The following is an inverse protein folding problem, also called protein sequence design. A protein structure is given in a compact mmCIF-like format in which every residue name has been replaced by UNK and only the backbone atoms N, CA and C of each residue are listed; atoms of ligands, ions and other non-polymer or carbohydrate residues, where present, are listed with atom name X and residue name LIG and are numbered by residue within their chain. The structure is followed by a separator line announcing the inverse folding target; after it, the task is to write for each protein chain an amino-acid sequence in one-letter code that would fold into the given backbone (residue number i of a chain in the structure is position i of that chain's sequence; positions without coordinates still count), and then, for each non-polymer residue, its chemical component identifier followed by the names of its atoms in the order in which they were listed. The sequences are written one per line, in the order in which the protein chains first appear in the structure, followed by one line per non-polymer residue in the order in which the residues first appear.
data_IF_555123222139
#
_entry.id   IF_555123222139
#
_cell.length_a   1.000
_cell.length_b   1.000
_cell.length_c   1.000
_cell.angle_alpha   90.00
_cell.angle_beta   90.00
_cell.angle_gamma   90.00
#
_symmetry.space_group_name_H-M   'P 1'
#
loop_
_entity.id
_entity.type
_entity.pdbx_description
1 polymer ?
#
# COMPACT_ATOMS: atom_id res chain seq x y z
N UNK A 1 -11.79 -10.73 56.70
CA UNK A 1 -12.60 -9.90 55.98
C UNK A 1 -13.83 -10.15 55.13
N UNK A 2 -14.41 -10.36 55.71
CA UNK A 2 -16.35 -10.82 54.06
C UNK A 2 -16.71 -9.66 54.42
N UNK A 3 -17.00 -9.27 53.57
CA UNK A 3 -17.74 -8.49 52.81
C UNK A 3 -19.37 -9.13 52.83
N UNK A 4 -20.00 -9.20 54.01
CA UNK A 4 -21.57 -9.71 53.57
C UNK A 4 -21.81 -8.00 53.34
N UNK A 5 -22.93 -8.12 51.78
CA UNK A 5 -23.70 -6.88 52.09
C UNK A 5 -23.03 -5.97 51.11
N UNK A 6 -22.58 -6.71 49.52
CA UNK A 6 -22.52 -5.09 48.29
C UNK A 6 -23.24 -5.46 47.51
N UNK A 7 -24.82 -5.08 47.74
CA UNK A 7 -26.07 -5.13 46.81
C UNK A 7 -25.60 -4.74 45.30
N UNK A 8 -24.66 -3.66 44.97
CA UNK A 8 -24.30 -3.54 43.69
C UNK A 8 -23.21 -2.92 43.59
N UNK A 9 -22.17 -3.12 42.63
CA UNK A 9 -20.88 -2.55 42.68
C UNK A 9 -20.97 -0.86 42.16
N UNK A 10 -20.02 -0.01 42.94
CA UNK A 10 -20.27 0.93 42.00
C UNK A 10 -19.30 0.81 40.61
N UNK A 11 -19.98 2.18 39.99
CA UNK A 11 -19.61 2.32 38.08
C UNK A 11 -18.33 2.21 38.46
N UNK A 12 -17.54 2.92 39.01
CA UNK A 12 -16.12 3.33 39.06
C UNK A 12 -15.27 1.91 39.16
N UNK A 13 -15.64 0.93 39.47
CA UNK A 13 -15.12 -0.36 40.00
C UNK A 13 -15.28 -1.50 38.64
N UNK A 14 -16.53 -0.62 37.95
CA UNK A 14 -16.94 -1.46 36.95
C UNK A 14 -16.03 -1.73 35.62
N UNK A 15 -14.86 -2.60 35.42
CA UNK A 15 -14.39 -2.19 34.07
C UNK A 15 -15.06 -2.21 32.88
N UNK A 16 -15.12 -1.08 32.38
CA UNK A 16 -16.30 -1.05 31.02
C UNK A 16 -16.09 -2.11 29.94
N UNK A 17 -14.74 -3.12 29.88
CA UNK A 17 -14.53 -3.85 29.08
C UNK A 17 -15.07 -4.82 29.14
N UNK A 18 -15.81 -4.84 30.07
CA UNK A 18 -16.68 -6.62 31.03
C UNK A 18 -18.07 -6.06 30.58
N UNK A 19 -18.42 -4.77 30.57
CA UNK A 19 -20.01 -4.60 30.54
C UNK A 19 -20.63 -5.14 29.13
N UNK A 20 -22.14 -4.81 29.28
CA UNK A 20 -22.59 -4.98 27.86
C UNK A 20 -22.70 -3.68 26.89
N UNK A 21 -22.25 -2.59 27.37
CA UNK A 21 -21.61 -1.51 27.03
C UNK A 21 -20.47 -1.09 26.54
N UNK A 22 -19.27 -2.29 26.47
CA UNK A 22 -18.46 -2.90 25.43
C UNK A 22 -18.16 -2.88 24.03
N UNK A 23 -19.35 -2.69 23.73
CA UNK A 23 -19.75 -2.93 22.26
C UNK A 23 -20.23 -1.55 20.97
N UNK A 24 -20.64 -0.96 22.28
CA UNK A 24 -20.81 0.69 21.94
C UNK A 24 -19.79 1.55 21.52
N UNK A 25 -18.94 1.55 22.70
CA UNK A 25 -17.58 1.79 22.76
C UNK A 25 -16.96 1.60 21.81
N UNK A 26 -16.65 0.35 20.98
CA UNK A 26 -15.66 -0.19 19.94
C UNK A 26 -16.39 0.15 18.83
N UNK A 27 -17.77 0.69 18.95
CA UNK A 27 -17.95 0.71 16.92
C UNK A 27 -17.63 2.68 17.09
N UNK A 28 -17.78 3.30 18.04
CA UNK A 28 -17.25 4.50 18.40
C UNK A 28 -15.82 5.16 18.46
N UNK A 29 -15.25 4.08 17.90
CA UNK A 29 -13.77 4.23 17.44
C UNK A 29 -14.13 5.32 16.42
N UNK A 30 -13.43 6.04 16.32
CA UNK A 30 -13.87 6.68 14.97
C UNK A 30 -12.43 6.50 14.53
N UNK A 31 -12.40 5.79 13.23
CA UNK A 31 -11.57 5.17 12.42
C UNK A 31 -10.69 6.46 12.29
N UNK A 32 -9.42 6.42 11.79
CA UNK A 32 -8.79 7.68 11.96
C UNK A 32 -8.47 7.74 10.21
N UNK A 33 -9.12 8.54 8.90
CA UNK A 33 -9.38 8.80 8.26
C UNK A 33 -7.92 8.63 7.49
N UNK A 34 -7.25 8.36 8.24
CA UNK A 34 -5.67 7.82 7.35
C UNK A 34 -5.33 6.57 7.29
N UNK A 35 -6.13 5.50 8.01
CA UNK A 35 -6.22 3.93 8.17
C UNK A 35 -7.03 3.84 6.59
N UNK A 36 -7.62 4.73 6.19
CA UNK A 36 -8.42 4.04 4.86
C UNK A 36 -7.71 4.62 3.79
N UNK A 37 -6.94 5.61 3.61
CA UNK A 37 -6.18 5.93 2.62
C UNK A 37 -5.24 4.96 2.60
N UNK A 38 -4.51 4.47 3.56
CA UNK A 38 -3.29 3.67 3.77
C UNK A 38 -3.46 2.49 3.51
N UNK A 39 -5.03 2.10 3.66
CA UNK A 39 -5.74 0.68 3.24
C UNK A 39 -5.79 0.43 1.61
N UNK A 40 -6.59 1.53 1.53
CA UNK A 40 -6.63 2.06 -0.16
C UNK A 40 -5.49 2.08 -1.12
N UNK A 41 -4.58 2.70 -0.76
CA UNK A 41 -3.03 2.19 -1.28
C UNK A 41 -2.15 0.76 -1.80
N UNK A 42 -2.70 0.13 -0.44
CA UNK A 42 -2.47 -1.12 0.07
C UNK A 42 -3.24 -1.73 -0.99
N UNK A 43 -4.38 -1.79 -1.31
CA UNK A 43 -4.99 -2.47 -2.00
C UNK A 43 -4.77 -1.96 -3.95
N UNK A 44 -4.49 -0.95 -3.81
CA UNK A 44 -4.20 -0.70 -5.12
C UNK A 44 -2.94 -1.29 -5.55
N UNK A 45 -1.51 -1.03 -5.01
CA UNK A 45 -0.62 -1.88 -4.90
C UNK A 45 -0.55 -3.27 -4.82
N UNK A 46 -1.60 -4.07 -4.21
CA UNK A 46 -1.37 -5.38 -4.64
C UNK A 46 -2.47 -5.97 -5.91
N UNK A 47 -3.69 -4.98 -6.28
CA UNK A 47 -3.90 -4.92 -7.96
C UNK A 47 -3.26 -4.78 -8.79
N UNK A 48 -1.99 -3.91 -8.91
CA UNK A 48 -1.29 -3.64 -9.89
C UNK A 48 -0.17 -4.45 -9.66
N UNK A 49 0.70 -4.91 -8.78
CA UNK A 49 1.48 -6.39 -8.93
C UNK A 49 0.93 -7.55 -9.01
N UNK A 50 -0.34 -7.63 -8.77
CA UNK A 50 -0.61 -9.09 -9.29
C UNK A 50 -1.03 -9.07 -10.79
N UNK A 51 -1.62 -8.24 -11.83
CA UNK A 51 -1.54 -7.60 -12.72
C UNK A 51 0.06 -8.04 -13.40
N UNK A 52 1.05 -7.22 -13.13
CA UNK A 52 2.61 -7.19 -13.71
C UNK A 52 3.00 -8.48 -13.17
N UNK A 53 2.56 -9.38 -12.04
CA UNK A 53 3.17 -10.61 -12.29
C UNK A 53 2.50 -11.40 -13.26
N UNK A 54 1.42 -11.33 -13.19
CA UNK A 54 0.55 -12.06 -14.85
C UNK A 54 1.03 -11.86 -16.28
N UNK A 55 1.46 -10.24 -16.44
CA UNK A 55 1.90 -9.92 -17.28
C UNK A 55 3.21 -10.15 -17.67
N UNK A 56 4.04 -10.34 -16.53
CA UNK A 56 5.25 -11.25 -16.87
C UNK A 56 5.78 -12.55 -17.20
N UNK A 57 5.18 -13.38 -16.68
CA UNK A 57 4.27 -14.59 -16.81
C UNK A 57 4.20 -15.22 -17.92
N UNK A 58 3.33 -14.18 -18.94
CA UNK A 58 3.00 -14.31 -20.31
C UNK A 58 4.19 -13.61 -20.80
N UNK A 59 4.57 -12.50 -20.92
CA UNK A 59 5.66 -11.62 -22.08
C UNK A 59 7.04 -12.10 -21.75
N UNK A 60 7.41 -12.88 -20.36
CA UNK A 60 9.25 -13.25 -20.19
C UNK A 60 9.07 -14.51 -21.04
N UNK A 61 8.25 -15.34 -22.11
CA UNK A 61 8.24 -16.63 -22.50
C UNK A 61 8.73 -16.10 -24.06
N UNK A 62 8.48 -14.91 -24.57
CA UNK A 62 9.11 -14.53 -26.02
C UNK A 62 9.61 -12.77 -26.12
N UNK A 63 10.90 -13.12 -26.86
CA UNK A 63 11.20 -12.11 -26.53
C UNK A 63 11.17 -10.77 -27.85
N UNK A 64 9.71 -10.71 -28.60
CA UNK A 64 9.22 -9.62 -29.19
C UNK A 64 8.30 -8.88 -28.25
N UNK A 65 7.06 -10.29 -26.99
CA UNK A 65 6.59 -9.60 -26.36
C UNK A 65 7.09 -8.98 -24.95
N UNK A 66 8.15 -9.43 -24.84
CA UNK A 66 8.87 -9.10 -24.10
C UNK A 66 9.43 -7.09 -24.18
N UNK A 67 9.88 -7.13 -25.09
CA UNK A 67 10.43 -6.00 -25.31
C UNK A 67 9.23 -5.20 -25.78
N UNK A 68 7.87 -5.36 -26.74
CA UNK A 68 6.72 -4.64 -26.36
C UNK A 68 6.57 -4.07 -24.98
N UNK A 69 6.25 -5.05 -24.14
CA UNK A 69 5.54 -4.98 -22.67
C UNK A 69 6.72 -3.84 -22.11
N UNK A 70 8.19 -4.38 -22.21
CA UNK A 70 9.13 -3.33 -21.33
C UNK A 70 9.07 -2.02 -21.71
N UNK A 71 8.75 -1.75 -23.32
CA UNK A 71 8.88 -0.60 -23.62
C UNK A 71 7.54 0.45 -23.31
N UNK A 72 6.30 -0.45 -23.02
CA UNK A 72 5.19 0.13 -23.19
C UNK A 72 5.48 0.58 -21.07
N UNK A 73 5.71 -0.46 -20.77
CA UNK A 73 5.82 -0.33 -18.97
C UNK A 73 6.62 1.04 -19.01
N UNK A 74 7.90 1.04 -19.78
CA UNK A 74 8.83 2.23 -19.06
C UNK A 74 7.85 3.37 -19.83
N UNK A 75 6.97 4.36 -20.82
CA UNK A 75 6.49 5.00 -21.26
C UNK A 75 5.42 5.40 -20.03
N UNK A 76 4.81 4.56 -19.94
CA UNK A 76 4.32 4.57 -18.46
C UNK A 76 4.64 5.11 -17.62
N UNK A 77 5.78 4.83 -17.05
CA UNK A 77 6.34 5.60 -15.81
C UNK A 77 6.81 6.78 -16.47
N UNK A 78 7.51 7.24 -17.27
CA UNK A 78 7.75 8.66 -17.74
C UNK A 78 6.84 9.46 -17.62
N UNK A 79 5.42 9.14 -18.43
CA UNK A 79 4.55 9.46 -18.33
C UNK A 79 3.69 9.90 -16.66
N UNK A 80 3.58 8.82 -15.82
CA UNK A 80 3.26 9.61 -14.95
C UNK A 80 4.21 10.17 -14.12
N UNK A 81 5.43 10.09 -13.84
CA UNK A 81 6.51 10.54 -13.67
C UNK A 81 6.42 12.39 -13.87
N UNK A 82 5.98 12.25 -15.36
CA UNK A 82 5.99 13.79 -15.69
C UNK A 82 4.59 14.63 -15.29
N UNK A 83 3.93 13.95 -15.06
CA UNK A 83 2.60 14.36 -14.68
C UNK A 83 2.77 14.62 -13.29
N UNK A 84 3.71 14.29 -12.56
CA UNK A 84 4.11 14.30 -11.15
C UNK A 84 4.94 16.02 -11.15
N UNK A 85 5.81 16.13 -12.59
CA UNK A 85 6.36 17.15 -12.41
C UNK A 85 5.73 18.30 -13.14
N UNK A 86 4.46 18.11 -13.25
CA UNK A 86 4.20 19.39 -14.04
C UNK A 86 3.97 20.90 -13.42
N UNK A 87 4.78 20.75 -12.41
CA UNK A 87 5.50 22.33 -11.97
C UNK A 87 6.66 22.39 -11.88
N UNK A 88 7.98 21.45 -12.43
CA UNK A 88 8.92 21.80 -13.29
C UNK A 88 9.52 21.56 -14.32
N UNK A 89 10.20 21.55 -15.60
CA UNK A 89 10.40 21.04 -16.00
C UNK A 89 11.49 20.02 -16.20
N UNK A 90 11.73 18.79 -16.30
CA UNK A 90 13.45 18.18 -16.21
C UNK A 90 14.12 18.00 -17.51
N UNK A 91 14.99 18.89 -17.91
CA UNK A 91 15.68 18.41 -18.82
C UNK A 91 16.40 16.81 -18.76
N UNK A 92 16.20 16.11 -19.23
CA UNK A 92 16.30 14.50 -19.38
C UNK A 92 17.90 14.23 -20.42
N UNK A 93 18.81 14.07 -19.62
CA UNK A 93 19.78 14.02 -19.82
C UNK A 93 19.65 11.98 -20.10
N UNK A 94 19.21 11.44 -21.29
CA UNK A 94 19.30 10.14 -21.61
C UNK A 94 20.61 9.81 -21.58
N UNK A 95 21.18 9.68 -20.39
CA UNK A 95 22.33 8.84 -20.24
C UNK A 95 22.62 8.04 -19.09
N UNK A 96 22.70 6.69 -19.43
CA UNK A 96 23.05 5.61 -18.40
C UNK A 96 21.38 5.01 -18.02
N UNK A 97 20.56 4.41 -18.70
CA UNK A 97 19.72 2.99 -18.43
C UNK A 97 20.76 2.08 -18.24
N UNK A 98 21.53 1.93 -17.42
CA UNK A 98 22.82 0.75 -17.46
C UNK A 98 22.16 -0.33 -17.67
N UNK A 99 22.39 -1.54 -18.67
CA UNK A 99 22.14 -2.59 -18.90
C UNK A 99 23.16 -3.55 -17.91
N UNK A 100 22.67 -4.23 -17.82
CA UNK A 100 23.01 -5.29 -16.59
C UNK A 100 23.82 -6.26 -17.47
N UNK A 101 24.13 -6.30 -18.73
CA UNK A 101 25.26 -7.26 -18.94
C UNK A 101 26.47 -6.51 -19.45
N UNK A 102 26.50 -5.13 -19.10
CA UNK A 102 28.16 -4.39 -19.40
C UNK A 102 29.12 -4.85 -17.85
N UNK A 103 29.35 -5.75 -18.04
CA UNK A 103 30.31 -6.02 -17.74
C UNK A 103 31.47 -5.39 -17.60
N UNK A 104 31.64 -4.22 -16.92
CA UNK A 104 32.92 -3.29 -16.98
C UNK A 104 34.19 -4.29 -16.56
N UNK A 105 34.90 -5.27 -17.47
CA UNK A 105 36.39 -5.70 -17.92
C UNK A 105 37.55 -4.73 -16.41
N UNK A 106 38.14 -5.03 -15.90
CA UNK A 106 39.22 -4.19 -15.47
C UNK A 106 40.42 -4.55 -16.38
#
# INVERSE_FOLDING_TARGET
MKFENILELPDSLIYKRWTKNAKNEFISTEMPVNDDVERVLKFRVGALASNLNKLCDIACKDLADFDEVQSELVNLVIRLQSRKQGKSTPNINVEGINDPFVVKSK
#
